data_IF_743229886644
#
_entry.id   IF_743229886644
#
_cell.length_a   1.000
_cell.length_b   1.000
_cell.length_c   1.000
_cell.angle_alpha   90.00
_cell.angle_beta   90.00
_cell.angle_gamma   90.00
#
_symmetry.space_group_name_H-M   'P 1'
#
loop_
_entity.id
_entity.type
_entity.pdbx_description
1 polymer ?
#
# COMPACT_ATOMS: atom_id res chain seq x y z
N UNK A 1 21.42 -23.59 9.32
CA UNK A 1 20.62 -24.40 8.47
C UNK A 1 20.54 -23.51 6.88
N UNK A 2 20.97 -24.06 6.22
CA UNK A 2 20.12 -22.93 4.65
C UNK A 2 19.19 -23.83 4.23
N UNK A 3 18.22 -23.49 4.03
CA UNK A 3 16.65 -23.35 3.32
C UNK A 3 16.58 -23.79 1.81
N UNK A 4 16.39 -24.97 1.29
CA UNK A 4 16.53 -25.43 0.12
C UNK A 4 15.46 -24.73 -0.79
N UNK A 5 15.16 -23.12 -0.74
CA UNK A 5 13.95 -22.87 -1.02
C UNK A 5 14.58 -23.12 -3.00
N UNK A 6 14.22 -24.20 -3.82
CA UNK A 6 13.71 -24.34 -5.00
C UNK A 6 13.68 -23.03 -6.10
N UNK A 7 14.76 -22.73 -7.02
CA UNK A 7 14.70 -21.09 -7.49
C UNK A 7 13.52 -21.50 -8.38
N UNK A 8 12.74 -21.77 -9.11
CA UNK A 8 11.58 -21.85 -9.45
C UNK A 8 10.66 -21.24 -8.63
N UNK A 9 10.43 -21.39 -7.02
CA UNK A 9 9.23 -21.05 -6.23
C UNK A 9 10.12 -20.02 -5.96
N UNK A 10 10.73 -19.19 -5.64
CA UNK A 10 11.43 -17.71 -5.56
C UNK A 10 11.33 -16.86 -6.93
N UNK A 11 11.25 -17.48 -8.01
CA UNK A 11 11.14 -17.37 -8.88
C UNK A 11 9.45 -16.39 -9.16
N UNK A 12 8.66 -17.70 -9.28
CA UNK A 12 6.96 -17.52 -9.16
C UNK A 12 7.00 -16.41 -8.07
N UNK A 13 7.59 -16.49 -7.04
CA UNK A 13 6.85 -15.15 -5.75
C UNK A 13 7.59 -14.09 -5.98
N UNK A 14 8.82 -13.62 -7.44
CA UNK A 14 9.02 -12.48 -7.27
C UNK A 14 8.27 -12.49 -8.37
N UNK A 15 7.48 -12.77 -9.82
CA UNK A 15 6.90 -12.21 -10.25
C UNK A 15 5.56 -12.14 -9.96
N UNK A 16 5.01 -12.95 -8.84
CA UNK A 16 3.72 -12.01 -7.95
C UNK A 16 3.81 -10.77 -7.75
N UNK A 17 4.87 -11.03 -6.99
CA UNK A 17 5.55 -9.34 -6.25
C UNK A 17 5.97 -8.37 -7.26
N UNK A 18 6.28 -8.27 -8.57
CA UNK A 18 6.75 -7.62 -9.31
C UNK A 18 5.46 -7.73 -10.56
N UNK A 19 4.49 -8.04 -10.34
CA UNK A 19 3.62 -7.75 -11.39
C UNK A 19 2.98 -6.20 -11.38
N UNK A 20 2.95 -5.38 -10.50
CA UNK A 20 2.69 -4.18 -10.37
C UNK A 20 3.42 -3.07 -11.43
N UNK A 21 5.21 -3.49 -11.39
CA UNK A 21 5.88 -3.03 -12.17
C UNK A 21 5.19 -3.07 -13.83
N UNK A 22 4.64 -4.13 -13.99
CA UNK A 22 4.11 -4.00 -15.58
C UNK A 22 2.72 -2.86 -15.71
N UNK A 23 2.03 -1.93 -14.51
CA UNK A 23 1.09 -1.36 -14.48
C UNK A 23 1.99 -0.16 -14.14
N UNK A 24 3.01 0.22 -13.83
CA UNK A 24 3.69 1.50 -13.85
C UNK A 24 3.89 2.24 -14.64
N UNK A 25 2.39 3.30 -14.88
CA UNK A 25 2.73 4.49 -16.35
C UNK A 25 4.08 5.14 -16.08
N UNK A 26 4.73 4.93 -17.09
CA UNK A 26 6.07 5.39 -17.77
C UNK A 26 5.79 7.49 -17.35
N UNK A 27 6.28 7.99 -15.96
CA UNK A 27 6.47 9.31 -15.81
C UNK A 27 5.64 10.09 -16.26
N UNK A 28 4.64 10.79 -15.69
CA UNK A 28 4.04 12.91 -16.03
C UNK A 28 5.15 12.92 -15.03
N UNK A 29 6.07 14.15 -15.78
CA UNK A 29 6.60 15.26 -15.28
C UNK A 29 6.46 16.33 -14.99
N UNK A 30 5.86 17.10 -14.52
CA UNK A 30 5.60 18.15 -14.15
C UNK A 30 3.64 18.53 -14.01
N UNK A 31 3.44 17.85 -13.19
CA UNK A 31 1.95 18.38 -12.31
C UNK A 31 0.96 17.25 -12.70
N UNK A 32 1.87 16.04 -12.20
CA UNK A 32 1.03 14.76 -13.25
C UNK A 32 0.21 13.82 -13.04
N UNK A 33 -0.62 14.15 -11.72
CA UNK A 33 -1.67 13.31 -11.36
C UNK A 33 -2.81 13.85 -10.74
N UNK A 34 -2.20 15.19 -10.80
CA UNK A 34 -2.93 16.42 -10.20
C UNK A 34 -4.71 16.40 -10.87
N UNK A 35 -5.77 16.24 -9.37
CA UNK A 35 -5.35 16.11 -8.10
C UNK A 35 -5.56 14.37 -7.69
N UNK A 36 -5.56 13.72 -8.91
CA UNK A 36 -6.08 12.54 -7.97
C UNK A 36 -5.52 11.42 -7.05
N UNK A 37 -4.10 11.83 -6.75
CA UNK A 37 -3.04 11.34 -6.02
C UNK A 37 -3.44 12.06 -4.18
N UNK A 38 -3.75 13.28 -4.42
CA UNK A 38 -4.37 14.08 -3.17
C UNK A 38 -5.19 13.30 -2.87
N UNK A 39 -6.65 13.11 -3.52
CA UNK A 39 -7.52 12.49 -3.06
C UNK A 39 -7.28 11.38 -2.72
N UNK A 40 -6.90 10.12 -3.42
CA UNK A 40 -6.11 8.99 -2.99
C UNK A 40 -5.13 8.73 -1.36
N UNK A 41 -4.51 9.94 -1.10
CA UNK A 41 -3.79 10.29 -0.07
C UNK A 41 -4.62 10.75 1.13
N UNK A 42 -5.69 11.54 0.80
CA UNK A 42 -6.76 12.03 1.55
C UNK A 42 -7.47 10.40 2.04
N UNK A 43 -7.81 9.80 1.27
CA UNK A 43 -9.09 8.79 1.36
C UNK A 43 -8.08 7.82 2.11
N UNK A 44 -6.93 7.47 2.02
CA UNK A 44 -5.38 6.67 2.78
C UNK A 44 -5.43 7.29 4.38
N UNK A 45 -5.76 8.36 4.35
CA UNK A 45 -5.71 9.04 5.59
C UNK A 45 -7.10 9.04 6.65
N UNK A 46 -7.95 9.04 5.78
CA UNK A 46 -9.65 8.79 6.81
C UNK A 46 -9.66 7.42 6.84
N UNK A 47 -9.22 6.39 6.16
CA UNK A 47 -9.26 4.97 6.22
C UNK A 47 -8.41 4.87 7.40
N UNK A 48 -6.90 4.70 7.45
CA UNK A 48 -6.39 4.99 8.54
C UNK A 48 -6.52 5.23 10.06
N UNK A 49 -7.39 6.50 9.83
CA UNK A 49 -7.87 7.29 11.30
C UNK A 49 -9.33 6.26 11.35
N UNK A 50 -9.86 5.75 10.89
CA UNK A 50 -11.53 5.11 11.07
C UNK A 50 -10.54 3.62 11.89
N UNK A 51 -9.59 2.97 11.31
CA UNK A 51 -9.12 1.74 11.24
C UNK A 51 -8.89 1.96 12.88
N UNK A 52 -7.59 3.04 13.08
CA UNK A 52 -7.38 3.26 14.36
C UNK A 52 -8.38 3.52 15.81
N UNK A 53 -9.41 4.55 15.10
CA UNK A 53 -10.76 4.31 16.03
C UNK A 53 -11.35 2.80 16.02
N UNK A 54 -11.10 2.23 15.54
CA UNK A 54 -11.93 0.90 15.56
C UNK A 54 -10.89 -0.25 16.25
N UNK A 55 -9.65 -0.04 16.06
CA UNK A 55 -9.01 -0.83 17.31
C UNK A 55 -8.99 -0.22 18.77
N UNK A 56 -8.87 1.35 18.51
CA UNK A 56 -8.67 1.60 19.46
C UNK A 56 -9.62 1.53 21.03
N UNK A 57 -11.04 1.14 20.29
CA UNK A 57 -12.45 0.30 21.28
C UNK A 57 -11.98 -1.28 21.28
N UNK A 58 -11.39 -1.65 20.81
CA UNK A 58 -11.11 -2.89 21.06
C UNK A 58 -9.54 -3.52 22.24
N UNK A 59 -8.89 -2.85 22.54
CA UNK A 59 -7.52 -2.60 23.04
C UNK A 59 -6.61 -3.10 22.01
N UNK A 60 -6.90 -3.76 21.11
CA UNK A 60 -5.83 -4.34 20.05
C UNK A 60 -4.74 -3.30 19.14
N UNK A 61 -5.13 -1.75 19.67
CA UNK A 61 -3.77 -0.83 19.40
C UNK A 61 -2.76 -1.05 19.78
N UNK A 62 -2.04 -2.40 20.50
CA UNK A 62 -0.89 -2.30 19.99
C UNK A 62 -0.22 -3.21 19.19
N UNK A 63 -1.22 -3.79 18.19
CA UNK A 63 -0.68 -4.32 16.97
C UNK A 63 -0.51 -3.38 15.75
N UNK A 64 -0.41 -2.22 15.62
CA UNK A 64 0.17 -1.57 15.06
C UNK A 64 1.66 -0.70 15.62
N UNK A 65 2.17 -0.94 16.68
CA UNK A 65 3.39 -0.68 17.17
C UNK A 65 4.41 -1.27 16.37
N UNK A 66 5.08 -1.03 15.60
CA UNK A 66 5.53 0.78 15.62
C UNK A 66 4.83 1.75 15.09
N UNK A 67 4.27 2.55 15.47
CA UNK A 67 3.34 3.78 14.81
C UNK A 67 3.92 4.15 13.78
N UNK A 68 5.31 4.64 13.74
CA UNK A 68 5.88 5.55 12.98
C UNK A 68 6.13 4.88 11.65
N UNK A 69 5.76 3.49 11.69
CA UNK A 69 6.67 2.70 10.33
C UNK A 69 4.64 2.28 9.90
N UNK A 70 3.54 1.85 10.72
CA UNK A 70 2.31 0.94 10.19
C UNK A 70 1.65 2.22 9.89
N UNK A 71 1.66 3.28 10.05
CA UNK A 71 0.68 4.51 9.79
C UNK A 71 1.08 4.39 8.32
N UNK A 72 1.80 5.35 8.19
CA UNK A 72 2.45 5.49 7.08
C UNK A 72 2.66 4.50 5.69
N UNK A 73 2.54 3.30 6.36
CA UNK A 73 2.51 1.91 5.36
C UNK A 73 1.28 1.57 4.81
N UNK A 74 0.48 1.55 5.83
CA UNK A 74 -1.03 1.80 5.92
C UNK A 74 -2.02 2.60 4.84
N UNK A 75 -1.32 3.70 5.35
CA UNK A 75 -1.57 5.18 4.48
C UNK A 75 -1.42 4.56 3.02
N UNK A 76 0.08 4.54 2.58
CA UNK A 76 0.15 4.14 1.13
C UNK A 76 -0.76 3.11 1.13
N UNK A 77 -0.84 1.73 1.40
CA UNK A 77 -1.29 0.52 0.76
C UNK A 77 -2.58 1.01 0.38
N UNK A 78 -3.75 2.07 1.13
CA UNK A 78 -4.78 2.20 1.14
C UNK A 78 -4.84 3.28 -0.29
N UNK A 79 -4.23 4.30 0.13
CA UNK A 79 -3.74 5.68 -1.34
C UNK A 79 -3.46 4.84 -2.72
N UNK A 80 -2.71 3.67 -2.70
CA UNK A 80 -2.29 3.32 -3.89
C UNK A 80 -3.88 2.24 -4.28
N UNK A 81 -4.33 1.72 -3.28
CA UNK A 81 -5.52 0.94 -3.70
C UNK A 81 -6.87 1.82 -3.60
N UNK A 82 -7.16 2.70 -3.43
CA UNK A 82 -8.21 3.83 -4.04
C UNK A 82 -7.33 4.16 -5.46
N UNK A 83 -6.24 4.60 -5.61
CA UNK A 83 -5.61 4.48 -7.20
C UNK A 83 -5.68 3.98 -8.02
N UNK A 84 -6.08 2.39 -7.88
CA UNK A 84 -6.04 1.42 -8.58
C UNK A 84 -7.37 0.74 -9.02
N UNK A 85 -8.44 1.28 -8.07
CA UNK A 85 -9.75 0.97 -7.69
C UNK A 85 -10.58 2.40 -9.13
N UNK A 86 -9.88 3.39 -8.61
CA UNK A 86 -10.68 4.81 -9.31
C UNK A 86 -9.93 5.15 -10.53
N UNK A 87 -8.64 4.94 -10.46
CA UNK A 87 -8.03 5.83 -11.86
C UNK A 87 -7.15 5.01 -12.50
N UNK A 88 -7.09 3.56 -12.47
CA UNK A 88 -6.46 2.68 -13.27
C UNK A 88 -6.63 2.38 -14.81
N UNK A 89 -7.60 3.07 -15.38
CA UNK A 89 -8.11 2.65 -16.73
C UNK A 89 -7.57 4.29 -17.11
#
# INVERSE_FOLDING_TARGET
>A
MPIPTRPRQALLLASILLGGCSMSPSLVLFGAAFPDWLFCIIGGVVGIALIHALLSRSDRHRRLEPLALSYPLLTTLLAMSLWLVFFHR
#
